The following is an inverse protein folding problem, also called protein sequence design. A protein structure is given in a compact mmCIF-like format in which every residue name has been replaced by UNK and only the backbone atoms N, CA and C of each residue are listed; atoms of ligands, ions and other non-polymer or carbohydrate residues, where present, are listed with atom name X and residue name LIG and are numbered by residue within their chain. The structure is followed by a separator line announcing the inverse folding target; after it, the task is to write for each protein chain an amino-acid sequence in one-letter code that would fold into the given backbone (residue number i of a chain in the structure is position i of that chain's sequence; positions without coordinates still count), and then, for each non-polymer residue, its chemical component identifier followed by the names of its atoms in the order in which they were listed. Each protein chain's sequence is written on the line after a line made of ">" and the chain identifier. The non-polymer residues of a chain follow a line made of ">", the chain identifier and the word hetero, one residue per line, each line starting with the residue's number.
data_IF_009819511549
#
_entry.id   IF_009819511549
#
_cell.length_a   1.000
_cell.length_b   1.000
_cell.length_c   1.000
_cell.angle_alpha   90.00
_cell.angle_beta   90.00
_cell.angle_gamma   90.00
#
_symmetry.space_group_name_H-M   'P 1'
#
loop_
_entity.id
_entity.type
_entity.pdbx_description
1 polymer ?
#
# COMPACT_ATOMS: atom_id res chain seq x y z
N UNK A 1 23.93 11.92 -52.04
CA UNK A 1 23.20 11.69 -51.27
C UNK A 1 22.55 10.47 -50.21
N UNK A 2 23.32 9.59 -51.11
CA UNK A 2 22.72 7.86 -50.29
C UNK A 2 22.97 7.98 -48.24
N UNK A 3 24.38 8.98 -48.91
CA UNK A 3 25.44 8.75 -47.92
C UNK A 3 24.69 8.98 -46.51
N UNK A 4 23.66 10.33 -46.30
CA UNK A 4 22.76 11.53 -45.21
C UNK A 4 21.86 10.56 -45.19
N UNK A 5 21.15 9.67 -45.62
CA UNK A 5 19.88 7.96 -45.65
C UNK A 5 19.96 7.40 -44.35
N UNK A 6 21.45 6.68 -44.49
CA UNK A 6 22.09 5.57 -43.66
C UNK A 6 22.50 5.94 -42.64
N UNK A 7 22.76 7.22 -42.27
CA UNK A 7 22.99 7.92 -41.61
C UNK A 7 22.02 8.34 -40.01
N UNK A 8 20.97 8.93 -41.09
CA UNK A 8 19.33 9.00 -40.41
C UNK A 8 18.85 7.87 -39.37
N UNK A 9 19.09 6.42 -40.61
CA UNK A 9 18.65 5.58 -40.13
C UNK A 9 18.89 4.87 -38.91
N UNK A 10 20.63 5.02 -38.47
CA UNK A 10 21.19 4.15 -37.81
C UNK A 10 20.87 5.46 -36.40
N UNK A 11 20.53 6.55 -36.80
CA UNK A 11 20.37 7.27 -35.56
C UNK A 11 18.85 6.98 -34.75
N UNK A 12 17.90 7.01 -35.71
CA UNK A 12 16.78 6.85 -36.00
C UNK A 12 16.68 5.36 -34.74
N UNK A 13 17.28 3.79 -35.39
CA UNK A 13 17.18 2.76 -34.75
C UNK A 13 17.58 3.14 -33.28
N UNK A 14 18.64 4.18 -32.90
CA UNK A 14 19.42 4.21 -31.71
C UNK A 14 18.58 5.27 -30.85
N UNK A 15 17.75 5.67 -31.28
CA UNK A 15 16.56 6.39 -30.35
C UNK A 15 15.54 5.84 -29.78
N UNK A 16 15.09 4.34 -30.77
CA UNK A 16 13.81 3.59 -30.59
C UNK A 16 14.59 2.53 -29.78
N UNK A 17 16.14 2.22 -29.48
CA UNK A 17 16.31 1.53 -28.59
C UNK A 17 16.80 1.74 -27.58
N UNK A 18 16.27 3.05 -27.14
CA UNK A 18 16.13 3.81 -25.52
C UNK A 18 14.97 3.85 -24.97
N UNK A 19 13.89 3.54 -25.83
CA UNK A 19 12.67 3.42 -24.83
C UNK A 19 12.42 2.78 -23.65
N UNK A 20 13.38 2.92 -22.82
CA UNK A 20 13.34 2.16 -21.27
C UNK A 20 11.54 2.44 -21.03
N UNK A 21 11.25 1.14 -20.41
CA UNK A 21 9.65 1.49 -19.56
C UNK A 21 9.31 2.10 -18.66
N UNK A 22 8.69 3.44 -19.08
CA UNK A 22 8.89 4.57 -18.40
C UNK A 22 7.63 3.68 -17.21
N UNK A 23 7.83 3.04 -15.71
CA UNK A 23 7.32 3.17 -14.97
C UNK A 23 6.67 3.69 -13.96
N UNK A 24 5.65 3.60 -13.91
CA UNK A 24 4.85 5.23 -13.21
C UNK A 24 4.63 4.93 -12.33
N UNK A 25 5.51 5.31 -10.87
CA UNK A 25 5.51 5.52 -9.64
C UNK A 25 3.81 6.02 -9.28
N UNK A 26 3.28 5.51 -8.07
CA UNK A 26 1.92 5.99 -7.96
C UNK A 26 1.52 5.42 -6.52
N UNK A 27 1.90 4.51 -5.78
CA UNK A 27 1.42 3.80 -4.54
C UNK A 27 1.67 5.06 -3.24
N UNK A 28 0.81 5.29 -2.76
CA UNK A 28 1.15 6.25 -1.30
C UNK A 28 0.74 5.09 -0.06
N UNK A 29 -0.20 4.67 -0.03
CA UNK A 29 -0.97 3.45 0.78
C UNK A 29 -2.12 2.67 0.39
N UNK A 30 -2.25 1.49 1.34
CA UNK A 30 -3.16 0.60 1.03
C UNK A 30 -2.94 -0.25 2.34
N UNK A 31 -4.30 -0.90 2.15
CA UNK A 31 -4.69 -1.52 3.27
C UNK A 31 -5.12 -3.33 2.73
N UNK A 32 -5.40 -4.17 3.22
CA UNK A 32 -6.41 -5.05 3.27
C UNK A 32 -8.03 -5.41 4.65
N UNK A 33 -8.94 -5.36 4.02
CA UNK A 33 -9.53 -5.93 4.76
C UNK A 33 -10.67 -7.09 4.67
N UNK A 34 -11.20 -7.86 5.27
CA UNK A 34 -11.71 -9.42 5.11
C UNK A 34 -13.41 -8.84 5.79
N UNK A 35 -14.01 -9.53 5.33
CA UNK A 35 -15.02 -9.75 6.14
C UNK A 35 -15.61 -11.64 5.83
N UNK A 36 -15.96 -12.13 6.76
CA UNK A 36 -16.66 -13.36 6.73
C UNK A 36 -17.72 -13.37 6.32
N UNK A 37 -17.93 -14.39 5.20
CA UNK A 37 -19.62 -14.86 4.65
C UNK A 37 -20.19 -15.97 5.21
N UNK A 38 -19.45 -17.19 4.96
CA UNK A 38 -20.49 -18.44 5.41
C UNK A 38 -19.26 -19.19 5.63
N UNK A 39 -19.08 -20.45 6.33
CA UNK A 39 -18.43 -21.83 6.12
C UNK A 39 -16.88 -20.96 6.11
N UNK A 40 -16.01 -21.57 5.24
CA UNK A 40 -14.24 -21.01 5.06
C UNK A 40 -14.62 -19.69 4.31
N UNK A 41 -15.44 -19.41 3.64
CA UNK A 41 -15.48 -18.21 2.93
C UNK A 41 -15.45 -16.44 3.62
N UNK A 42 -14.71 -15.81 2.54
CA UNK A 42 -14.63 -14.61 2.70
C UNK A 42 -14.37 -13.77 2.05
N UNK A 43 -15.12 -12.65 2.37
CA UNK A 43 -14.77 -11.32 0.97
C UNK A 43 -13.75 -10.59 1.32
N UNK A 44 -12.78 -9.97 0.76
CA UNK A 44 -12.03 -9.54 1.05
C UNK A 44 -11.87 -7.85 -0.05
N UNK A 45 -11.31 -6.68 0.48
CA UNK A 45 -11.45 -5.41 0.09
C UNK A 45 -9.46 -5.25 0.13
N UNK A 46 -9.28 -4.61 -1.10
CA UNK A 46 -7.59 -3.71 -0.89
C UNK A 46 -7.91 -2.76 -1.24
N UNK A 47 -7.90 -1.76 -0.53
CA UNK A 47 -8.25 -0.10 -0.54
C UNK A 47 -6.50 0.86 -0.75
N UNK A 48 -6.34 0.95 -1.66
CA UNK A 48 -5.30 1.48 -1.89
C UNK A 48 -5.63 3.35 -2.32
N UNK A 49 -4.51 4.18 -2.07
CA UNK A 49 -4.51 5.51 -2.51
C UNK A 49 -3.35 5.84 -3.27
N UNK A 50 -3.41 6.86 -4.44
CA UNK A 50 -2.17 6.45 -5.27
C UNK A 50 -2.32 8.20 -5.85
N UNK A 51 -1.52 8.49 -6.56
CA UNK A 51 -1.40 9.71 -6.97
C UNK A 51 -1.86 10.15 -8.46
N UNK A 52 -2.81 10.81 -8.31
CA UNK A 52 -3.78 11.32 -9.40
C UNK A 52 -3.30 11.47 -10.73
N UNK A 53 -1.89 12.18 -10.75
CA UNK A 53 -1.10 12.72 -11.71
C UNK A 53 0.05 11.39 -12.44
N UNK A 54 -0.33 10.44 -11.77
CA UNK A 54 0.25 9.57 -12.45
C UNK A 54 -1.09 8.45 -13.23
N UNK A 55 0.00 8.20 -14.66
CA UNK A 55 -1.19 6.98 -15.33
C UNK A 55 -0.95 6.09 -15.27
N UNK A 56 -0.08 5.47 -14.36
CA UNK A 56 -0.15 3.90 -13.91
C UNK A 56 -0.97 3.34 -13.61
N UNK A 57 -2.11 3.69 -12.72
CA UNK A 57 -3.11 3.32 -12.17
C UNK A 57 -4.71 2.98 -13.79
N UNK A 58 -4.57 3.86 -13.87
CA UNK A 58 -5.21 4.02 -15.77
C UNK A 58 -4.94 2.37 -16.46
N UNK A 59 -4.36 1.72 -16.19
CA UNK A 59 -3.80 0.86 -16.94
C UNK A 59 -3.87 -0.55 -16.14
N UNK A 60 -3.99 -0.70 -14.56
CA UNK A 60 -4.50 -1.50 -14.17
C UNK A 60 -5.83 -1.64 -13.38
N UNK A 61 -6.49 -2.72 -13.70
CA UNK A 61 -7.80 -2.72 -13.56
C UNK A 61 -8.18 -3.75 -12.61
N UNK A 62 -6.94 -4.47 -12.23
CA UNK A 62 -7.17 -5.25 -11.40
C UNK A 62 -5.30 -5.32 -10.26
N UNK A 63 -6.13 -6.35 -9.16
CA UNK A 63 -4.45 -6.32 -8.56
C UNK A 63 -4.46 -7.64 -7.49
N UNK A 64 -3.17 -8.11 -7.94
CA UNK A 64 -2.86 -9.55 -7.34
C UNK A 64 -2.88 -9.38 -6.02
N UNK A 65 -3.22 -10.61 -5.50
CA UNK A 65 -3.46 -11.05 -3.79
C UNK A 65 -3.23 -12.53 -3.82
N UNK A 66 -2.53 -13.41 -2.91
CA UNK A 66 -1.82 -14.47 -2.57
C UNK A 66 -2.60 -14.34 -1.02
N UNK A 67 -3.34 -16.02 -0.92
CA UNK A 67 -4.33 -16.39 0.38
C UNK A 67 -3.53 -16.80 1.47
N UNK A 68 -2.23 -17.09 1.00
CA UNK A 68 -1.16 -18.06 2.52
C UNK A 68 -2.06 -19.62 1.94
N UNK A 69 -2.12 -19.96 1.32
CA UNK A 69 -2.54 -21.08 1.04
C UNK A 69 -2.38 -22.23 -0.70
N UNK A 70 -1.17 -21.54 -1.09
CA UNK A 70 -0.69 -21.43 -2.02
C UNK A 70 -1.27 -21.27 -3.33
N UNK A 71 -2.64 -20.46 -3.16
CA UNK A 71 -3.33 -19.88 -4.25
C UNK A 71 -2.62 -18.49 -4.39
N UNK A 72 -3.65 -17.90 -5.14
CA UNK A 72 -3.70 -16.68 -5.84
C UNK A 72 -4.57 -15.98 -7.04
N UNK A 73 -5.12 -14.75 -6.46
CA UNK A 73 -6.10 -14.50 -7.61
C UNK A 73 -5.82 -13.04 -8.20
N UNK A 74 -6.74 -12.46 -9.29
CA UNK A 74 -6.08 -11.36 -9.48
C UNK A 74 -7.81 -10.50 -9.23
N UNK A 75 -7.51 -9.69 -8.08
CA UNK A 75 -8.82 -8.95 -7.64
C UNK A 75 -9.47 -7.30 -8.87
N UNK A 76 -10.61 -7.56 -8.72
CA UNK A 76 -11.49 -6.56 -10.04
C UNK A 76 -11.52 -5.20 -9.07
N UNK A 77 -10.74 -4.32 -10.06
CA UNK A 77 -11.08 -2.75 -8.97
C UNK A 77 -12.87 -2.19 -9.71
N UNK A 78 -13.63 -1.92 -8.74
CA UNK A 78 -14.70 -1.50 -8.54
C UNK A 78 -14.57 -0.12 -8.35
N UNK A 79 -13.88 0.58 -7.63
CA UNK A 79 -14.15 1.56 -7.62
C UNK A 79 -12.94 2.41 -7.86
N UNK A 80 -12.63 3.85 -8.52
CA UNK A 80 -11.51 4.27 -9.03
C UNK A 80 -12.06 5.71 -9.27
N UNK A 81 -11.70 6.99 -8.48
CA UNK A 81 -11.99 7.90 -8.33
C UNK A 81 -10.85 8.93 -7.60
N UNK A 82 -10.57 9.72 -7.78
CA UNK A 82 -9.86 11.04 -7.32
C UNK A 82 -10.40 11.43 -6.17
N UNK A 83 -9.94 11.75 -5.06
CA UNK A 83 -10.76 11.89 -3.53
C UNK A 83 -10.85 13.30 -3.30
N UNK A 84 -12.05 13.74 -3.49
CA UNK A 84 -12.65 15.37 -3.71
C UNK A 84 -11.56 16.02 -2.07
N UNK A 85 -11.46 17.60 -3.17
CA UNK A 85 -10.87 18.50 -1.98
C UNK A 85 -9.47 17.93 -1.55
N UNK A 86 -8.93 16.73 -1.91
CA UNK A 86 -7.71 15.90 -1.58
C UNK A 86 -6.57 16.35 -3.04
N UNK A 87 -5.91 16.90 -2.59
CA UNK A 87 -4.68 16.78 -3.49
C UNK A 87 -3.89 15.82 -4.38
N UNK A 88 -3.86 15.74 -5.65
CA UNK A 88 -3.02 14.62 -6.33
C UNK A 88 -3.36 13.03 -5.55
N UNK A 89 -4.36 12.68 -5.28
CA UNK A 89 -4.75 11.25 -4.60
C UNK A 89 -6.04 11.38 -5.19
N UNK A 90 -5.88 9.78 -5.56
CA UNK A 90 -6.82 9.01 -6.00
C UNK A 90 -7.12 7.66 -5.33
N UNK A 91 -8.22 7.22 -4.86
CA UNK A 91 -8.86 5.88 -4.32
C UNK A 91 -9.32 4.76 -5.13
N UNK A 92 -8.31 3.77 -5.40
CA UNK A 92 -8.97 2.56 -6.01
C UNK A 92 -9.66 1.47 -4.57
N UNK A 93 -10.41 0.90 -4.98
CA UNK A 93 -11.20 -0.41 -4.14
C UNK A 93 -10.96 -1.77 -5.00
N UNK A 94 -10.49 -2.34 -4.90
CA UNK A 94 -10.88 -3.91 -5.18
C UNK A 94 -11.80 -5.17 -4.60
N UNK A 95 -12.22 -5.81 -4.94
CA UNK A 95 -12.64 -6.82 -4.49
C UNK A 95 -12.99 -8.53 -4.65
N UNK A 96 -13.19 -9.10 -4.14
CA UNK A 96 -13.28 -10.64 -4.21
C UNK A 96 -12.78 -11.26 -3.23
N UNK A 97 -13.86 -12.77 -3.30
CA UNK A 97 -14.01 -13.49 -2.18
C UNK A 97 -13.47 -14.79 -2.64
N UNK A 98 -12.77 -15.57 -1.30
CA UNK A 98 -11.89 -16.73 -1.24
C UNK A 98 -11.96 -17.69 -0.63
N UNK A 99 -12.34 -18.55 -1.14
CA UNK A 99 -13.05 -19.76 0.27
C UNK A 99 -11.72 -20.84 0.75
N UNK A 100 -11.21 -20.75 1.45
CA UNK A 100 -9.98 -21.74 2.57
C UNK A 100 -10.26 -23.02 2.44
N UNK A 101 -9.33 -23.78 2.36
CA UNK A 101 -9.04 -25.42 2.31
C UNK A 101 -9.59 -25.84 3.58
N UNK A 102 -9.46 -24.96 4.99
CA UNK A 102 -9.44 -25.48 5.89
C UNK A 102 -9.42 -24.61 7.20
N UNK A 103 -9.54 -24.79 8.33
CA UNK A 103 -9.03 -24.39 9.78
C UNK A 103 -7.47 -23.84 9.41
N UNK A 104 -6.68 -22.73 9.65
CA UNK A 104 -5.62 -22.29 9.35
C UNK A 104 -5.17 -20.99 9.84
N UNK A 105 -3.93 -20.35 10.09
CA UNK A 105 -3.37 -19.39 10.06
C UNK A 105 -2.98 -19.22 8.42
N UNK A 106 -3.78 -17.91 7.84
CA UNK A 106 -3.03 -17.43 6.57
C UNK A 106 -2.63 -16.00 6.65
N UNK A 107 -1.54 -15.99 5.73
CA UNK A 107 -1.14 -14.89 5.50
C UNK A 107 -1.45 -14.33 3.90
N UNK A 108 -2.33 -13.32 3.90
CA UNK A 108 -2.74 -12.84 2.82
C UNK A 108 -2.24 -11.51 2.73
N UNK A 109 -1.29 -11.46 1.37
CA UNK A 109 -0.63 -10.53 0.79
C UNK A 109 -0.57 -9.96 -0.40
N UNK A 110 -0.24 -8.60 -0.41
CA UNK A 110 -0.39 -7.88 -1.88
C UNK A 110 0.84 -7.57 -2.05
N UNK A 111 1.23 -7.09 -3.43
CA UNK A 111 2.57 -6.23 -3.84
C UNK A 111 2.27 -5.60 -5.24
N UNK A 112 2.86 -4.14 -4.95
CA UNK A 112 2.68 -3.51 -6.36
C UNK A 112 3.55 -3.26 -6.12
N UNK A 113 4.19 -3.21 -7.69
CA UNK A 113 5.91 -3.13 -8.08
C UNK A 113 5.88 -1.29 -8.00
N UNK A 114 5.28 -0.18 -7.20
CA UNK A 114 5.84 1.07 -8.01
C UNK A 114 4.84 1.90 -6.52
N UNK A 115 6.15 1.81 -5.65
CA UNK A 115 5.61 3.25 -5.06
C UNK A 115 6.34 4.70 -5.08
N UNK A 116 5.37 5.66 -4.36
CA UNK A 116 5.98 6.89 -5.48
C UNK A 116 7.52 7.22 -5.03
N UNK A 117 7.91 8.20 -5.98
CA UNK A 117 9.33 8.56 -6.09
C UNK A 117 9.45 9.60 -4.49
N UNK A 118 10.93 9.68 -4.05
CA UNK A 118 10.65 10.46 -3.34
C UNK A 118 10.25 11.02 -1.78
N UNK A 119 9.90 9.56 -1.22
CA UNK A 119 10.01 8.97 0.08
C UNK A 119 11.27 9.23 0.69
N UNK A 120 11.15 10.24 1.72
CA UNK A 120 12.46 10.66 2.48
C UNK A 120 13.26 9.17 2.96
N UNK A 121 12.23 8.40 3.44
CA UNK A 121 12.53 7.37 5.02
C UNK A 121 12.55 5.65 4.11
N UNK A 122 12.90 6.23 2.95
CA UNK A 122 13.17 4.92 1.76
C UNK A 122 13.94 5.19 0.90
N UNK A 123 14.86 4.71 1.10
CA UNK A 123 16.22 4.94 -0.26
C UNK A 123 15.61 4.18 -1.50
N UNK A 124 15.90 4.95 -2.85
CA UNK A 124 15.46 4.89 -3.78
C UNK A 124 14.24 4.44 -4.03
N UNK A 125 13.16 4.90 -3.55
CA UNK A 125 11.53 4.40 -3.48
C UNK A 125 11.48 4.26 -4.65
N UNK A 126 10.82 4.65 -5.85
CA UNK A 126 10.97 4.72 -6.89
C UNK A 126 10.95 3.22 -6.99
N UNK A 127 11.71 2.62 -6.60
CA UNK A 127 12.47 0.94 -7.31
C UNK A 127 12.69 0.00 -5.96
N UNK A 128 11.03 0.51 -5.38
CA UNK A 128 10.65 -0.46 -4.04
C UNK A 128 9.48 -0.60 -3.84
N UNK A 129 9.63 -1.85 -4.31
CA UNK A 129 7.44 -2.39 -4.32
C UNK A 129 6.83 -1.85 -3.02
N UNK A 130 5.52 -1.58 -3.01
CA UNK A 130 4.85 -1.60 -1.79
C UNK A 130 4.25 -2.87 -1.61
N UNK A 131 4.38 -3.42 -0.46
CA UNK A 131 3.93 -4.40 0.15
C UNK A 131 3.22 -4.68 1.42
N UNK A 132 2.03 -5.16 1.44
CA UNK A 132 0.59 -5.09 2.83
C UNK A 132 0.35 -6.55 2.94
N UNK A 133 0.68 -6.63 3.99
CA UNK A 133 -0.16 -8.30 4.75
C UNK A 133 -1.04 -7.76 5.60
N UNK A 134 -1.78 -8.89 5.93
CA UNK A 134 -2.95 -9.16 6.82
C UNK A 134 -2.76 -10.59 7.19
N UNK A 135 -3.87 -10.38 8.26
CA UNK A 135 -3.20 -12.07 9.11
C UNK A 135 -4.88 -12.73 9.11
N UNK A 136 -5.12 -13.79 9.17
CA UNK A 136 -6.55 -14.80 9.19
C UNK A 136 -6.36 -15.85 9.63
N UNK A 137 -6.89 -15.76 10.88
CA UNK A 137 -6.77 -16.83 11.80
C UNK A 137 -8.14 -17.71 11.89
N UNK A 138 -8.28 -18.82 11.13
CA UNK A 138 -9.55 -19.97 10.99
C UNK A 138 -9.59 -20.69 12.21
N UNK A 139 -10.54 -20.64 12.96
CA UNK A 139 -10.56 -21.55 14.07
C UNK A 139 -11.85 -21.84 14.65
N UNK A 140 -12.12 -23.17 14.06
CA UNK A 140 -13.59 -23.49 14.90
C UNK A 140 -13.91 -23.57 16.08
N UNK A 141 -13.31 -23.01 17.01
CA UNK A 141 -13.67 -23.17 18.34
C UNK A 141 -13.97 -21.48 18.96
N UNK A 142 -13.27 -20.71 17.84
CA UNK A 142 -13.14 -19.26 17.97
C UNK A 142 -14.31 -18.74 17.80
N UNK A 143 -15.01 -18.90 16.21
CA UNK A 143 -15.70 -18.88 16.31
C UNK A 143 -15.78 -18.00 14.46
N UNK A 144 -16.27 -17.27 14.24
CA UNK A 144 -15.91 -15.85 12.93
C UNK A 144 -15.23 -15.03 13.26
N UNK A 145 -14.11 -14.40 12.29
CA UNK A 145 -13.80 -13.43 12.82
C UNK A 145 -13.49 -12.20 11.73
N UNK A 146 -13.57 -10.96 11.73
CA UNK A 146 -13.56 -9.61 10.53
C UNK A 146 -12.06 -9.06 10.89
N UNK A 147 -11.87 -8.52 9.92
CA UNK A 147 -10.45 -7.40 10.21
C UNK A 147 -11.18 -6.24 10.66
N UNK A 148 -10.14 -5.59 11.32
CA UNK A 148 -10.32 -4.55 11.60
C UNK A 148 -10.94 -3.63 10.48
N UNK A 149 -11.86 -2.52 10.84
CA UNK A 149 -11.67 -1.11 9.58
C UNK A 149 -11.50 -0.35 10.12
N UNK A 150 -9.97 0.50 9.25
CA UNK A 150 -10.27 1.88 9.74
C UNK A 150 -10.54 2.67 8.47
N UNK A 151 -10.85 3.61 9.80
CA UNK A 151 -12.41 4.93 9.82
C UNK A 151 -12.19 5.96 9.00
N UNK A 152 -10.40 6.38 9.31
CA UNK A 152 -9.61 7.76 8.97
C UNK A 152 -8.58 7.04 7.84
N UNK A 153 -8.94 7.21 6.66
CA UNK A 153 -7.85 7.41 5.51
C UNK A 153 -6.79 8.25 5.77
N UNK A 154 -5.88 7.37 5.49
CA UNK A 154 -4.08 7.72 5.43
C UNK A 154 -4.06 9.44 4.73
N UNK A 155 -4.51 10.27 4.89
CA UNK A 155 -4.58 11.37 4.06
C UNK A 155 -4.15 12.80 5.14
N UNK A 156 -2.89 13.01 5.79
CA UNK A 156 -2.90 13.34 6.11
C UNK A 156 -1.55 14.47 5.76
N UNK A 157 -1.77 15.39 6.62
CA UNK A 157 -0.33 16.79 6.08
C UNK A 157 -0.02 17.28 7.56
N UNK A 158 1.34 17.09 7.79
CA UNK A 158 1.92 17.58 9.35
C UNK A 158 2.40 19.18 9.14
N UNK A 159 2.57 19.77 9.82
CA UNK A 159 4.07 21.10 9.53
C UNK A 159 5.00 20.58 10.27
N UNK A 160 6.15 20.82 9.60
CA UNK A 160 7.66 20.99 10.12
C UNK A 160 7.50 22.27 11.67
N UNK A 161 8.24 21.22 12.76
CA UNK A 161 8.34 21.91 14.08
C UNK A 161 6.88 22.08 15.11
N UNK A 162 5.58 20.85 14.22
CA UNK A 162 4.49 21.19 15.11
C UNK A 162 4.47 19.89 15.27
N UNK A 163 3.44 19.12 16.46
CA UNK A 163 3.37 18.27 16.77
C UNK A 163 1.84 17.75 15.66
N UNK A 164 2.39 16.64 15.22
CA UNK A 164 1.73 15.56 14.11
C UNK A 164 0.89 14.63 14.54
N UNK A 165 -0.36 14.59 14.88
CA UNK A 165 -1.17 13.67 15.51
C UNK A 165 -2.25 12.72 14.79
N UNK A 166 -2.24 11.72 14.01
CA UNK A 166 -2.89 10.72 13.11
C UNK A 166 -3.51 9.37 13.82
N UNK A 167 -4.87 9.15 13.80
CA UNK A 167 -5.15 7.91 14.31
C UNK A 167 -6.15 7.44 12.83
N UNK A 168 -6.23 6.08 13.05
CA UNK A 168 -6.91 5.75 11.82
C UNK A 168 -8.06 5.14 12.21
N UNK A 169 -8.50 5.71 13.71
CA UNK A 169 -9.91 5.53 13.81
C UNK A 169 -10.41 3.46 13.92
N UNK A 170 -9.46 2.93 13.81
CA UNK A 170 -9.81 1.58 13.81
C UNK A 170 -10.69 0.99 14.47
N UNK A 171 -11.60 0.10 13.87
CA UNK A 171 -12.97 -0.68 14.78
C UNK A 171 -13.06 -2.09 14.66
N UNK A 172 -13.09 -2.85 15.35
CA UNK A 172 -13.22 -4.08 15.59
C UNK A 172 -14.66 -4.56 15.29
N UNK A 173 -15.45 -5.28 14.20
CA UNK A 173 -16.84 -5.44 14.30
C UNK A 173 -17.49 -6.90 15.57
N UNK A 174 -15.98 -7.52 15.63
CA UNK A 174 -16.38 -8.79 16.23
C UNK A 174 -16.65 -8.33 17.75
N UNK A 175 -15.72 -7.25 17.72
CA UNK A 175 -16.41 -6.70 19.58
C UNK A 175 -14.61 -6.61 20.38
N UNK A 176 -13.75 -7.48 19.23
CA UNK A 176 -12.25 -7.87 20.03
C UNK A 176 -11.51 -6.50 20.72
N UNK A 177 -10.51 -6.86 21.67
CA UNK A 177 -9.42 -5.89 21.87
C UNK A 177 -8.60 -5.40 20.65
N UNK A 178 -8.10 -3.96 20.76
CA UNK A 178 -7.16 -3.68 19.94
C UNK A 178 -5.87 -3.25 20.45
N UNK A 179 -4.80 -3.51 19.96
CA UNK A 179 -3.48 -3.27 19.68
C UNK A 179 -2.67 -2.86 19.06
N UNK A 180 -1.87 -1.95 18.66
CA UNK A 180 -0.96 -1.30 17.65
C UNK A 180 0.76 -0.83 17.77
N UNK A 181 1.20 -1.05 16.78
CA UNK A 181 2.72 -1.29 17.16
C UNK A 181 3.28 -0.84 15.69
N UNK A 182 4.01 0.26 15.58
CA UNK A 182 4.69 0.20 14.04
C UNK A 182 5.53 -0.58 13.69
N UNK A 183 5.48 -1.02 12.27
CA UNK A 183 6.53 -2.04 11.67
C UNK A 183 7.58 -1.21 10.76
N UNK A 184 8.32 -2.19 10.16
CA UNK A 184 9.19 -1.45 9.15
C UNK A 184 8.58 -1.72 8.18
N UNK A 185 8.66 -0.20 7.10
CA UNK A 185 7.66 -0.79 5.47
C UNK A 185 8.58 -2.27 5.34
N UNK A 186 7.77 -2.70 4.21
CA UNK A 186 8.55 -3.78 3.64
C UNK A 186 8.63 -3.32 2.52
N UNK A 187 9.06 -4.19 1.42
CA UNK A 187 9.02 -4.10 -0.05
C UNK A 187 8.89 -5.43 -0.74
N UNK A 188 10.34 -5.93 -1.32
CA UNK A 188 9.77 -7.37 -2.04
C UNK A 188 10.24 -8.58 -1.58
N UNK A 189 9.09 -9.67 -1.90
CA UNK A 189 8.29 -10.89 -0.79
C UNK A 189 8.14 -10.93 0.33
N UNK A 190 8.33 -9.44 0.52
CA UNK A 190 7.62 -8.91 2.22
C UNK A 190 8.58 -9.00 3.22
N UNK A 191 9.91 -8.59 2.64
CA UNK A 191 11.11 -8.53 3.32
C UNK A 191 11.30 -6.63 4.04
N UNK A 192 11.45 -6.28 5.31
CA UNK A 192 11.85 -5.17 5.58
C UNK A 192 12.88 -4.33 4.53
N UNK A 193 12.40 -2.93 3.95
CA UNK A 193 13.42 -2.20 3.37
C UNK A 193 14.69 -1.90 3.93
N UNK A 194 16.02 -2.52 2.81
CA UNK A 194 17.10 -2.06 3.95
C UNK A 194 17.20 -0.54 3.66
N UNK A 195 17.62 0.19 4.59
CA UNK A 195 17.92 1.35 5.17
C UNK A 195 16.42 2.33 5.31
N UNK A 196 15.51 1.43 5.63
CA UNK A 196 14.55 2.45 6.01
C UNK A 196 14.44 3.02 7.49
N UNK A 197 13.87 3.91 7.86
CA UNK A 197 13.81 4.32 9.13
C UNK A 197 12.23 4.79 9.44
N UNK A 198 12.66 5.14 10.83
CA UNK A 198 10.79 5.72 10.83
C UNK A 198 11.22 6.95 11.41
N UNK A 199 10.14 8.33 10.64
CA UNK A 199 10.33 9.82 10.55
C UNK A 199 10.99 9.93 11.42
N UNK A 200 12.07 11.11 11.00
CA UNK A 200 12.88 11.93 12.16
C UNK A 200 11.92 12.44 12.59
N UNK A 201 12.35 12.96 13.97
CA UNK A 201 11.82 13.77 15.06
C UNK A 201 12.80 14.28 15.56
N UNK A 202 12.82 16.00 15.99
CA UNK A 202 13.60 15.83 17.29
C UNK A 202 13.12 15.74 18.28
N UNK A 203 12.00 15.40 19.42
CA UNK A 203 11.55 14.87 19.80
C UNK A 203 11.40 13.46 19.80
N UNK A 204 10.01 13.13 19.53
CA UNK A 204 9.44 11.41 19.56
C UNK A 204 8.85 11.27 18.16
N UNK A 205 8.95 10.06 17.72
CA UNK A 205 8.05 9.39 17.04
C UNK A 205 7.48 7.86 16.93
N UNK A 206 6.28 8.10 17.44
CA UNK A 206 5.86 6.99 18.01
C UNK A 206 4.11 6.78 17.79
N UNK A 207 3.79 5.46 17.99
CA UNK A 207 1.89 4.90 18.37
C UNK A 207 1.81 4.75 19.85
N UNK A 208 0.79 4.92 19.93
CA UNK A 208 0.28 4.28 21.25
C UNK A 208 -0.20 3.38 20.69
N UNK A 209 -0.28 2.30 22.09
CA UNK A 209 -0.56 1.02 21.46
C UNK A 209 -1.86 0.51 21.91
N UNK A 210 -2.42 1.48 22.56
CA UNK A 210 -4.17 1.23 22.79
C UNK A 210 -4.62 2.30 22.05
N UNK A 211 -4.90 3.66 22.27
CA UNK A 211 -5.57 4.32 21.19
C UNK A 211 -5.08 4.34 19.37
N UNK A 212 -4.11 3.87 19.07
CA UNK A 212 -3.58 3.86 18.18
C UNK A 212 -3.18 5.38 17.49
N UNK A 213 -3.22 6.15 18.60
CA UNK A 213 -2.34 7.81 18.56
C UNK A 213 -0.75 7.99 17.79
N UNK A 214 -0.75 7.73 15.82
CA UNK A 214 0.72 7.96 16.00
C UNK A 214 1.14 9.41 16.23
N UNK A 215 2.16 9.69 17.17
CA UNK A 215 2.62 10.54 17.44
C UNK A 215 3.74 11.13 16.94
N UNK A 216 3.65 12.13 15.88
CA UNK A 216 5.42 12.88 15.46
C UNK A 216 5.49 13.97 16.30
N UNK A 217 6.33 14.16 17.16
CA UNK A 217 6.54 15.18 17.83
C UNK A 217 7.67 15.93 17.50
N UNK A 218 7.57 17.31 16.89
CA UNK A 218 8.28 18.34 15.91
C UNK A 218 9.08 17.54 15.06
N UNK A 219 8.47 17.25 13.73
CA UNK A 219 9.44 16.83 12.46
C UNK A 219 9.75 17.96 12.23
N UNK A 220 11.31 17.21 11.09
CA UNK A 220 12.43 18.23 11.14
C UNK A 220 12.48 18.39 9.93
N UNK A 221 12.17 18.07 8.59
CA UNK A 221 12.45 17.89 7.48
C UNK A 221 11.07 17.64 6.46
N UNK A 222 10.62 18.30 5.87
CA UNK A 222 9.63 18.36 4.71
C UNK A 222 9.81 17.73 3.42
N UNK A 223 8.78 16.78 3.63
CA UNK A 223 8.70 16.00 2.39
C UNK A 223 7.74 14.84 2.91
N UNK A 224 7.69 13.57 1.72
CA UNK A 224 6.96 12.81 2.71
C UNK A 224 7.37 11.62 3.23
N UNK A 225 6.61 10.53 3.83
CA UNK A 225 7.20 9.45 4.56
C UNK A 225 6.38 8.16 4.37
N UNK A 226 6.85 7.20 4.71
CA UNK A 226 6.02 5.82 4.88
C UNK A 226 5.87 5.52 6.46
N UNK A 227 5.24 4.85 6.72
CA UNK A 227 4.92 4.48 8.16
C UNK A 227 4.39 3.16 8.44
#
# INVERSE_FOLDING_TARGET
>A
MRYRFTSLILLLTFLLLGLGSLHATHQRAAEITYKHVSGLTYDFTITMYTLTSSPADDASPKMPIFWGDDTSDELKRIYFQPIPDVYDMTLNIYTGSHTFPGPGDYKITVEDPNRNSGIINIPNSVDVPMFIESELIINPFIGNNNSVQLLNPPIDMGCVGIMFIHNPAAYDPDGDSLSYKLVNCKGAGGYDIPGYTFPMASESFAIDGISGDIVWKNPVIQGEYNI
#
